data_IF_892377274180
#
_entry.id   IF_892377274180
#
_cell.length_a   1.000
_cell.length_b   1.000
_cell.length_c   1.000
_cell.angle_alpha   90.00
_cell.angle_beta   90.00
_cell.angle_gamma   90.00
#
_symmetry.space_group_name_H-M   'P 1'
#
loop_
_entity.id
_entity.type
_entity.pdbx_description
1 polymer ?
#
# COMPACT_ATOMS: atom_id res chain seq x y z
N UNK A 1 11.05 12.61 -2.01
CA UNK A 1 12.19 11.39 -2.31
C UNK A 1 11.36 10.12 -2.99
N UNK A 2 11.28 9.35 -4.06
CA UNK A 2 10.08 9.16 -4.32
C UNK A 2 10.26 7.24 -4.39
N UNK A 3 9.76 6.67 -3.99
CA UNK A 3 10.09 5.35 -4.25
C UNK A 3 8.62 4.33 -4.85
N UNK A 4 9.30 2.77 -5.37
CA UNK A 4 7.97 2.77 -5.87
C UNK A 4 8.12 0.83 -5.56
N UNK A 5 7.29 0.56 -4.51
CA UNK A 5 7.66 -0.92 -4.01
C UNK A 5 6.33 -1.46 -3.89
N UNK A 6 5.97 -2.48 -3.68
CA UNK A 6 4.54 -3.04 -3.22
C UNK A 6 4.96 -4.09 -1.84
N UNK A 7 6.21 -3.26 -1.09
CA UNK A 7 6.32 -3.70 0.41
C UNK A 7 5.07 -2.80 0.99
N UNK A 8 4.02 -3.62 1.78
CA UNK A 8 3.58 -2.92 3.00
C UNK A 8 3.89 -1.98 3.44
N UNK A 9 5.06 -2.48 4.61
CA UNK A 9 5.96 -2.06 5.36
C UNK A 9 6.21 -0.33 5.05
N UNK A 10 6.78 -0.23 3.83
CA UNK A 10 7.59 0.69 3.18
C UNK A 10 6.38 1.75 2.68
N UNK A 11 5.43 1.28 1.96
CA UNK A 11 4.14 1.99 2.01
C UNK A 11 3.58 2.45 2.88
N UNK A 12 3.66 1.98 4.44
CA UNK A 12 3.47 2.93 5.79
C UNK A 12 4.21 3.64 6.34
N UNK A 13 5.58 3.54 5.40
CA UNK A 13 6.17 5.28 5.96
C UNK A 13 6.57 5.93 5.13
N UNK A 14 5.91 6.08 3.88
CA UNK A 14 5.64 6.69 2.88
C UNK A 14 4.50 8.33 3.24
N UNK A 15 4.93 9.40 2.82
CA UNK A 15 4.12 10.55 3.24
C UNK A 15 2.58 10.37 2.44
N UNK A 16 3.19 10.05 1.66
CA UNK A 16 1.78 9.80 0.22
C UNK A 16 2.31 8.47 -0.89
N UNK A 17 0.67 8.47 -1.11
CA UNK A 17 0.96 7.36 -1.63
C UNK A 17 0.28 7.52 -3.36
N UNK A 18 0.78 6.95 -4.20
CA UNK A 18 0.32 7.50 -5.73
C UNK A 18 0.23 5.71 -6.43
N UNK A 19 -1.16 5.42 -6.72
CA UNK A 19 -1.61 4.44 -7.56
C UNK A 19 -1.10 4.69 -8.94
N UNK A 20 -0.72 3.91 -9.77
CA UNK A 20 -0.64 4.72 -11.39
C UNK A 20 -0.74 3.09 -11.59
N UNK A 21 -1.97 3.35 -12.74
CA UNK A 21 -2.80 2.28 -13.85
C UNK A 21 -3.04 2.88 -15.02
N UNK A 22 -2.36 2.08 -16.56
CA UNK A 22 -2.29 2.31 -18.03
C UNK A 22 -1.56 3.93 -17.67
N UNK A 23 -0.66 3.91 -17.19
CA UNK A 23 0.19 5.31 -17.43
C UNK A 23 -0.55 6.53 -16.71
N UNK A 24 -1.53 5.98 -15.94
CA UNK A 24 -2.07 7.76 -15.67
C UNK A 24 -1.66 7.37 -14.16
N UNK A 25 -2.28 8.24 -13.32
CA UNK A 25 -2.45 8.48 -11.71
C UNK A 25 -4.03 8.46 -11.83
N UNK A 26 -4.12 6.88 -11.09
CA UNK A 26 -5.07 6.56 -10.41
C UNK A 26 -5.74 6.75 -9.01
N UNK A 27 -4.72 7.11 -8.25
CA UNK A 27 -5.53 7.66 -6.92
C UNK A 27 -4.61 8.51 -6.40
N UNK A 28 -4.40 8.90 -5.44
CA UNK A 28 -3.31 9.42 -4.51
C UNK A 28 -4.25 9.45 -3.07
N UNK A 29 -2.99 9.12 -1.70
CA UNK A 29 -3.56 8.67 -0.48
C UNK A 29 -2.63 9.49 0.42
N UNK A 30 -3.01 10.31 1.14
CA UNK A 30 -2.23 10.63 2.32
C UNK A 30 -1.87 9.84 3.41
N UNK A 31 -0.75 9.60 3.76
CA UNK A 31 -0.34 8.33 4.72
C UNK A 31 -1.22 8.42 5.71
N UNK A 32 -2.33 9.34 6.22
CA UNK A 32 -2.81 9.27 7.30
C UNK A 32 -4.42 8.83 7.25
N UNK A 33 -4.56 8.34 6.08
CA UNK A 33 -5.78 7.92 5.40
C UNK A 33 -5.63 6.43 5.00
N UNK A 34 -4.29 6.02 4.99
CA UNK A 34 -3.87 4.78 3.98
C UNK A 34 -3.83 3.72 5.15
N UNK A 35 -5.03 2.80 4.62
CA UNK A 35 -5.55 1.73 5.69
C UNK A 35 -4.82 0.44 5.14
N UNK A 36 -3.61 -0.26 5.42
CA UNK A 36 -3.59 -1.69 5.15
C UNK A 36 -3.63 -2.86 5.93
N UNK A 37 -4.22 -3.66 5.19
CA UNK A 37 -4.51 -4.74 6.37
C UNK A 37 -3.72 -5.57 5.76
N UNK A 38 -2.99 -6.94 6.20
CA UNK A 38 -2.10 -7.84 6.13
C UNK A 38 -2.67 -9.01 6.48
N UNK A 39 -3.50 -9.72 5.87
CA UNK A 39 -4.26 -10.88 6.02
C UNK A 39 -3.18 -12.23 6.04
N UNK A 40 -3.45 -12.90 7.76
CA UNK A 40 -2.63 -13.46 7.82
C UNK A 40 -3.46 -14.62 7.36
N UNK A 41 -2.82 -16.30 6.96
CA UNK A 41 -3.07 -17.06 6.52
C UNK A 41 -2.71 -18.24 8.30
N UNK A 42 -3.72 -18.05 9.15
CA UNK A 42 -3.96 -18.92 9.77
C UNK A 42 -4.04 -20.48 9.33
N UNK A 43 -3.56 -21.12 8.57
CA UNK A 43 -3.82 -22.43 8.27
C UNK A 43 -4.47 -23.77 8.56
N UNK A 44 -5.30 -23.49 9.88
CA UNK A 44 -6.26 -24.43 10.88
C UNK A 44 -7.50 -24.70 9.98
N UNK A 45 -7.35 -25.83 9.31
CA UNK A 45 -8.29 -26.57 9.52
C UNK A 45 -9.18 -27.35 10.39
N UNK A 46 -9.96 -27.32 10.57
CA UNK A 46 -10.81 -28.18 12.20
C UNK A 46 -11.67 -29.05 10.90
#
# INVERSE_FOLDING_TARGET
>A
VISATHDHKMLSVSDRVVWVRDGIVDRIINREDLKIEVGTIDGHAE
#
